data_IF_824615848342
#
_entry.id   IF_824615848342
#
_cell.length_a   1.000
_cell.length_b   1.000
_cell.length_c   1.000
_cell.angle_alpha   90.00
_cell.angle_beta   90.00
_cell.angle_gamma   90.00
#
_symmetry.space_group_name_H-M   'P 1'
#
loop_
_entity.id
_entity.type
_entity.pdbx_description
1 polymer ?
#
# COMPACT_ATOMS: atom_id res chain seq x y z
N UNK A 1 -11.32 -11.30 -6.95
CA UNK A 1 -10.56 -10.12 -8.08
C UNK A 1 -11.22 -10.93 -9.46
N UNK A 2 -11.89 -10.73 -9.58
CA UNK A 2 -12.81 -10.53 -10.95
C UNK A 2 -12.40 -9.24 -11.64
N UNK A 3 -11.34 -9.11 -12.45
CA UNK A 3 -11.31 -8.45 -13.26
C UNK A 3 -9.14 -8.31 -13.45
N UNK A 4 -8.85 -9.07 -14.85
CA UNK A 4 -7.82 -9.18 -15.39
C UNK A 4 -6.63 -7.96 -15.59
N UNK A 5 -6.78 -6.76 -15.06
CA UNK A 5 -6.68 -5.39 -15.26
C UNK A 5 -5.81 -5.10 -14.03
N UNK A 6 -4.29 -5.02 -14.14
CA UNK A 6 -3.96 -4.81 -13.02
C UNK A 6 -4.23 -2.70 -13.05
N UNK A 7 -3.92 -2.57 -11.39
CA UNK A 7 -4.87 -1.60 -11.36
C UNK A 7 -3.73 -0.78 -10.45
N UNK A 8 -3.49 0.58 -10.32
CA UNK A 8 -2.91 1.43 -10.22
C UNK A 8 -2.36 1.19 -8.47
N UNK A 9 -3.53 0.70 -8.22
CA UNK A 9 -3.41 0.29 -6.94
C UNK A 9 -3.03 -1.37 -6.24
N UNK A 10 -2.77 -2.39 -6.94
CA UNK A 10 -2.41 -3.21 -7.05
C UNK A 10 -0.64 -2.81 -7.19
N UNK A 11 -0.25 -1.67 -8.21
CA UNK A 11 1.15 -1.63 -8.10
C UNK A 11 1.55 -0.63 -6.66
N UNK A 12 0.65 -0.01 -6.19
CA UNK A 12 0.89 0.11 -4.79
C UNK A 12 1.23 -0.69 -3.69
N UNK A 13 0.04 -1.41 -4.03
CA UNK A 13 -0.45 -2.96 -2.92
C UNK A 13 1.03 -3.90 -3.19
N UNK A 14 1.75 -3.73 -4.67
CA UNK A 14 2.82 -4.29 -4.31
C UNK A 14 4.55 -3.73 -4.06
N UNK A 15 4.46 -2.40 -4.43
CA UNK A 15 5.86 -1.66 -3.68
C UNK A 15 5.70 -1.66 -1.92
N UNK A 16 4.81 -1.49 -1.05
CA UNK A 16 4.44 -1.63 0.20
C UNK A 16 5.22 -3.24 0.28
N UNK A 17 4.54 -3.88 -0.17
CA UNK A 17 5.10 -5.38 -0.01
C UNK A 17 6.53 -5.44 -0.09
N UNK A 18 7.21 -5.06 -1.21
CA UNK A 18 8.40 -5.24 -1.59
C UNK A 18 9.33 -4.84 -0.44
N UNK A 19 8.61 -3.16 0.09
CA UNK A 19 9.19 -2.42 1.74
C UNK A 19 9.00 -3.61 2.70
N UNK A 20 8.10 -4.91 2.57
CA UNK A 20 8.04 -5.67 3.88
C UNK A 20 6.86 -5.57 4.73
N UNK A 21 6.18 -4.63 4.02
CA UNK A 21 4.30 -4.24 4.96
C UNK A 21 3.25 -4.57 3.90
N UNK A 22 2.16 -5.30 4.33
CA UNK A 22 1.28 -6.13 3.95
C UNK A 22 0.06 -5.38 4.13
N UNK A 23 -0.43 -4.45 2.92
CA UNK A 23 -1.91 -4.10 2.84
C UNK A 23 -3.32 -4.79 2.18
N UNK A 24 -4.37 -4.73 2.90
CA UNK A 24 -5.56 -5.29 1.80
C UNK A 24 -5.65 -4.21 1.05
N UNK A 25 -5.46 -4.15 -0.32
CA UNK A 25 -6.34 -3.31 -1.21
C UNK A 25 -7.69 -4.23 -1.45
N UNK A 26 -8.89 -2.65 -1.52
CA UNK A 26 -10.30 -3.24 -2.84
C UNK A 26 -10.66 -1.83 -3.33
N UNK A 27 -10.60 -2.25 -4.51
CA UNK A 27 -10.96 -1.29 -5.66
C UNK A 27 -10.18 0.09 -5.25
N UNK A 28 -11.02 1.09 -4.54
CA UNK A 28 -9.99 2.74 -3.83
C UNK A 28 -9.49 2.82 -2.82
N UNK A 29 -9.67 1.43 -1.91
CA UNK A 29 -9.67 1.68 -0.24
C UNK A 29 -8.42 0.83 -0.11
N UNK A 30 -7.24 1.23 1.04
CA UNK A 30 -6.24 0.71 1.71
C UNK A 30 -6.77 0.00 2.68
N UNK A 31 -6.89 -1.03 3.07
CA UNK A 31 -7.38 -1.31 4.59
C UNK A 31 -5.83 -1.66 5.41
N UNK A 32 -5.56 -1.10 6.52
CA UNK A 32 -4.93 -0.77 7.46
C UNK A 32 -5.38 -1.61 8.51
N UNK A 33 -5.04 -3.15 8.84
CA UNK A 33 -5.29 -3.43 10.37
C UNK A 33 -3.86 -4.28 10.73
N UNK A 34 -3.24 -3.50 11.85
CA UNK A 34 -1.83 -4.33 11.99
C UNK A 34 -2.38 -4.84 13.18
N UNK A 35 -1.47 -5.69 13.79
CA UNK A 35 -1.37 -6.77 15.04
C UNK A 35 -1.26 -5.78 16.35
N UNK A 36 -2.37 -6.41 17.09
CA UNK A 36 -2.54 -5.39 18.68
C UNK A 36 -0.93 -5.39 19.66
N UNK A 37 -0.07 -5.91 19.44
CA UNK A 37 1.52 -6.01 19.60
C UNK A 37 2.30 -5.53 18.87
N UNK A 38 1.97 -4.48 17.54
CA UNK A 38 2.57 -3.56 16.75
C UNK A 38 3.28 -2.35 18.30
N UNK A 39 4.46 -2.12 17.46
CA UNK A 39 5.15 -0.68 18.68
C UNK A 39 5.09 0.10 17.49
N UNK A 40 5.06 1.66 17.69
CA UNK A 40 5.51 2.58 17.47
C UNK A 40 6.27 2.55 16.30
N UNK A 41 7.38 2.35 16.50
CA UNK A 41 8.26 2.33 15.09
C UNK A 41 8.22 1.30 14.35
N UNK A 42 7.35 0.34 14.07
CA UNK A 42 6.86 -0.63 13.18
C UNK A 42 6.00 0.38 12.59
N UNK A 43 4.78 0.78 13.36
CA UNK A 43 3.96 1.72 12.43
C UNK A 43 4.57 2.47 11.60
N UNK A 44 5.68 3.38 11.94
CA UNK A 44 5.99 4.28 11.47
C UNK A 44 7.08 3.87 10.11
N UNK A 45 7.68 2.58 9.77
CA UNK A 45 8.03 1.93 9.06
C UNK A 45 7.26 1.66 8.18
N UNK A 46 6.05 1.23 8.59
CA UNK A 46 4.76 0.34 7.44
C UNK A 46 4.29 1.94 6.86
N UNK A 47 3.76 3.00 7.22
CA UNK A 47 3.69 4.34 7.09
C UNK A 47 4.44 4.83 6.15
N UNK A 48 6.16 5.10 6.19
CA UNK A 48 6.65 5.60 5.36
C UNK A 48 6.78 4.45 4.48
N UNK A 49 6.22 3.09 4.12
CA UNK A 49 6.88 2.03 2.96
C UNK A 49 5.18 2.57 2.42
N UNK A 50 4.60 2.70 2.82
CA UNK A 50 2.72 3.27 2.49
C UNK A 50 3.35 4.53 1.55
N UNK A 51 3.66 5.72 1.95
CA UNK A 51 4.15 6.89 1.45
C UNK A 51 4.93 6.93 0.12
N UNK A 52 5.79 5.86 0.39
CA UNK A 52 6.63 5.89 -1.17
C UNK A 52 5.78 4.96 -2.39
N UNK A 53 5.03 4.40 -1.72
CA UNK A 53 4.18 3.15 -2.61
C UNK A 53 2.44 4.70 -3.11
N UNK A 54 2.48 5.22 -2.54
CA UNK A 54 1.71 6.31 -3.16
C UNK A 54 2.13 7.43 -3.94
N UNK A 55 3.68 7.16 -4.25
CA UNK A 55 3.94 8.18 -5.54
C UNK A 55 3.68 7.97 -6.65
N UNK A 56 3.34 6.21 -6.61
CA UNK A 56 3.13 5.47 -8.16
C UNK A 56 1.73 6.26 -8.14
N UNK A 57 0.82 6.41 -7.82
CA UNK A 57 -0.36 6.99 -7.48
C UNK A 57 -0.35 8.59 -7.98
N UNK A 58 0.61 9.07 -7.32
CA UNK A 58 0.41 10.86 -7.81
C UNK A 58 0.70 11.11 -8.87
N UNK A 59 1.98 9.99 -9.37
CA UNK A 59 3.09 9.88 -10.78
C UNK A 59 1.70 9.86 -11.43
N UNK A 60 0.74 8.84 -11.72
CA UNK A 60 -0.29 8.54 -12.12
C UNK A 60 -1.70 9.20 -12.43
N UNK A 61 -2.06 10.47 -11.78
CA UNK A 61 -2.70 11.31 -11.49
C UNK A 61 -2.50 12.71 -12.35
N UNK A 62 -0.50 12.82 -12.54
CA UNK A 62 -0.54 13.88 -12.90
C UNK A 62 -0.27 14.00 -14.40
N UNK A 63 -0.51 12.84 -15.09
CA UNK A 63 -0.42 12.50 -16.44
C UNK A 63 -1.98 12.37 -17.42
#
# INVERSE_FOLDING_TARGET
>A
KVSSRQTVLDDVGNRAKENGVYFYTSVNTIVVTPPLTIIEAHVDEAIAALDDALEISDDAMES
#
